data_IF_439220316303
#
_entry.id   IF_439220316303
#
_cell.length_a   1.000
_cell.length_b   1.000
_cell.length_c   1.000
_cell.angle_alpha   90.00
_cell.angle_beta   90.00
_cell.angle_gamma   90.00
#
_symmetry.space_group_name_H-M   'P 1'
#
loop_
_entity.id
_entity.type
_entity.pdbx_description
1 polymer ?
#
# COMPACT_ATOMS: atom_id res chain seq x y z
N UNK A 1 6.34 11.10 20.96
CA UNK A 1 4.31 11.19 20.72
C UNK A 1 3.89 11.28 21.95
N UNK A 2 2.59 11.13 22.75
CA UNK A 2 1.61 11.09 23.60
C UNK A 2 1.37 9.83 23.02
N UNK A 3 0.87 9.25 24.28
CA UNK A 3 0.26 8.03 24.27
C UNK A 3 -0.98 7.64 23.39
N UNK A 4 -1.79 9.18 23.49
CA UNK A 4 -3.19 8.80 22.68
C UNK A 4 -2.55 8.91 21.20
N UNK A 5 -1.85 9.79 20.44
CA UNK A 5 -1.12 9.75 19.61
C UNK A 5 -1.22 8.45 18.57
N UNK A 6 -0.33 7.66 19.22
CA UNK A 6 0.05 6.67 19.18
C UNK A 6 -0.79 5.22 18.65
N UNK A 7 -1.73 5.94 19.58
CA UNK A 7 -3.45 4.52 19.57
C UNK A 7 -3.81 5.18 18.24
N UNK A 8 -4.28 6.36 17.98
CA UNK A 8 -5.00 6.96 16.96
C UNK A 8 -4.58 6.32 15.66
N UNK A 9 -2.79 6.60 15.14
CA UNK A 9 -2.14 6.10 14.50
C UNK A 9 -2.41 4.66 14.22
N UNK A 10 -2.30 3.69 15.31
CA UNK A 10 -2.70 2.58 15.09
C UNK A 10 -3.88 2.29 14.47
N UNK A 11 -4.65 3.05 14.86
CA UNK A 11 -6.42 2.33 14.38
C UNK A 11 -6.13 2.95 13.44
N UNK A 12 -6.04 4.09 12.81
CA UNK A 12 -6.15 4.64 11.75
C UNK A 12 -5.44 3.48 10.64
N UNK A 13 -4.15 3.35 10.80
CA UNK A 13 -3.82 2.10 10.14
C UNK A 13 -4.41 1.06 9.49
N UNK A 14 -4.98 0.42 10.84
CA UNK A 14 -6.17 -0.66 11.08
C UNK A 14 -7.39 -0.48 10.37
N UNK A 15 -7.74 0.76 10.06
CA UNK A 15 -8.75 1.42 9.92
C UNK A 15 -8.67 1.22 7.90
N UNK A 16 -7.42 1.16 7.76
CA UNK A 16 -7.02 1.50 6.37
C UNK A 16 -7.57 -0.24 5.80
N UNK A 17 -7.50 -0.90 6.67
CA UNK A 17 -7.24 -3.07 5.96
C UNK A 17 -9.18 -2.80 5.61
N UNK A 18 -9.66 -1.62 6.05
CA UNK A 18 -11.17 -2.63 6.44
C UNK A 18 -11.91 -2.45 4.51
N UNK A 19 -11.07 -1.91 3.75
CA UNK A 19 -11.94 -1.70 2.15
C UNK A 19 -10.91 -3.07 1.60
N UNK A 20 -9.80 -3.32 2.06
CA UNK A 20 -9.08 -4.64 1.62
C UNK A 20 -9.80 -5.34 2.25
N UNK A 21 -9.88 -5.84 3.53
CA UNK A 21 -10.61 -7.17 3.69
C UNK A 21 -11.94 -7.36 3.28
N UNK A 22 -12.83 -6.26 3.07
CA UNK A 22 -14.12 -6.08 2.84
C UNK A 22 -14.25 -6.77 1.07
N UNK A 23 -13.27 -6.20 0.29
CA UNK A 23 -13.17 -6.67 -1.09
C UNK A 23 -12.63 -8.18 -1.13
N UNK A 24 -12.17 -8.25 -0.30
CA UNK A 24 -11.45 -9.91 -0.76
C UNK A 24 -12.67 -10.96 -0.21
N UNK A 25 -13.41 -10.65 1.22
CA UNK A 25 -14.34 -11.48 1.49
C UNK A 25 -15.90 -11.45 0.55
N UNK A 26 -15.95 -10.22 -0.56
CA UNK A 26 -16.65 -10.22 -1.17
C UNK A 26 -16.26 -11.11 -2.76
N UNK A 27 -15.02 -11.34 -2.80
CA UNK A 27 -14.99 -11.96 -3.66
C UNK A 27 -14.83 -13.67 -3.37
N UNK A 28 -15.12 -13.80 -2.22
CA UNK A 28 -15.76 -15.05 -1.95
C UNK A 28 -16.98 -15.76 -2.05
N UNK A 29 -18.38 -14.46 -1.61
CA UNK A 29 -19.23 -14.69 -1.45
C UNK A 29 -20.03 -14.45 -2.71
N UNK A 30 -19.80 -13.10 -3.44
CA UNK A 30 -20.50 -12.69 -4.69
C UNK A 30 -21.03 -13.69 -5.36
N UNK A 31 -21.83 -13.53 -6.50
CA UNK A 31 -22.33 -14.03 -7.80
C UNK A 31 -20.69 -14.15 -9.03
N UNK A 32 -20.98 -14.95 -9.69
CA UNK A 32 -19.57 -15.01 -10.18
C UNK A 32 -20.03 -14.12 -11.70
N UNK A 33 -20.33 -13.02 -12.07
CA UNK A 33 -21.06 -12.22 -12.75
C UNK A 33 -20.38 -11.06 -12.15
N UNK A 34 -19.84 -10.56 -11.25
CA UNK A 34 -19.57 -9.57 -10.45
C UNK A 34 -18.12 -9.70 -9.78
N UNK A 35 -17.61 -11.25 -9.86
CA UNK A 35 -16.32 -11.23 -9.58
C UNK A 35 -15.07 -10.33 -9.76
N UNK A 36 -14.96 -10.29 -11.50
CA UNK A 36 -14.24 -9.37 -11.87
C UNK A 36 -13.81 -7.97 -11.32
N UNK A 37 -15.25 -7.42 -10.88
CA UNK A 37 -15.13 -5.89 -10.87
C UNK A 37 -14.46 -6.02 -8.76
N UNK A 38 -15.46 -6.96 -8.45
CA UNK A 38 -13.80 -7.10 -7.12
C UNK A 38 -12.83 -6.92 -6.90
N UNK A 39 -12.83 -7.91 -8.11
CA UNK A 39 -10.94 -8.17 -7.88
C UNK A 39 -10.58 -7.14 -8.52
N UNK A 40 -10.40 -6.46 -9.38
CA UNK A 40 -10.21 -4.77 -10.23
C UNK A 40 -9.96 -4.24 -9.02
N UNK A 41 -11.28 -4.25 -8.31
CA UNK A 41 -11.36 -3.16 -7.13
C UNK A 41 -10.50 -3.30 -6.48
N UNK A 42 -9.76 -4.67 -5.96
CA UNK A 42 -9.46 -5.56 -4.68
C UNK A 42 -7.75 -4.59 -5.30
N UNK A 43 -7.12 -4.92 -6.49
CA UNK A 43 -6.36 -4.86 -7.11
C UNK A 43 -6.20 -3.20 -7.17
N UNK A 44 -7.26 -2.37 -7.42
CA UNK A 44 -6.78 -0.62 -6.90
C UNK A 44 -7.22 -0.28 -5.90
N UNK A 45 -7.00 -0.97 -5.16
CA UNK A 45 -7.17 -0.19 -3.65
C UNK A 45 -5.52 -0.44 -3.25
N UNK A 46 -5.33 -2.12 -3.75
CA UNK A 46 -3.73 -2.56 -3.07
C UNK A 46 -2.89 -1.30 -3.83
N UNK A 47 -3.31 -0.89 -4.98
CA UNK A 47 -2.41 -0.11 -5.72
C UNK A 47 -2.10 1.09 -5.09
N UNK A 48 -3.24 1.90 -4.45
CA UNK A 48 -3.50 3.15 -3.21
C UNK A 48 -2.86 2.44 -2.08
N UNK A 49 -2.86 1.74 -1.78
CA UNK A 49 -1.83 1.62 -0.34
C UNK A 49 -0.37 1.42 -0.67
N UNK A 50 0.10 0.66 -1.50
CA UNK A 50 1.19 0.81 -2.00
C UNK A 50 1.85 2.39 -2.58
N UNK A 51 0.79 2.68 -2.85
CA UNK A 51 1.48 4.50 -3.15
C UNK A 51 1.54 5.03 -1.85
N UNK A 52 0.43 5.06 -1.17
CA UNK A 52 0.53 5.62 0.12
C UNK A 52 1.65 5.41 1.31
N UNK A 53 2.08 3.98 1.02
CA UNK A 53 3.58 3.52 1.91
C UNK A 53 4.73 3.96 1.21
N UNK A 54 4.22 4.25 -0.19
CA UNK A 54 5.96 5.45 -0.92
C UNK A 54 5.79 6.61 0.21
N UNK A 55 4.72 7.58 -0.52
CA UNK A 55 4.70 8.67 -0.27
C UNK A 55 4.45 8.70 1.47
N UNK A 56 4.86 7.97 2.60
CA UNK A 56 5.13 7.96 3.73
C UNK A 56 6.72 8.09 4.13
N UNK A 57 7.36 7.21 3.32
CA UNK A 57 8.75 7.36 3.58
C UNK A 57 9.37 8.58 3.18
N UNK A 58 8.94 9.54 2.05
CA UNK A 58 9.34 10.81 1.41
C UNK A 58 9.01 11.48 3.01
N UNK A 59 7.57 11.79 3.14
CA UNK A 59 7.07 12.12 4.67
C UNK A 59 8.06 12.14 5.46
N UNK A 60 8.28 11.48 6.15
CA UNK A 60 9.25 10.39 6.94
C UNK A 60 10.60 11.16 7.09
N UNK A 61 11.36 11.43 5.79
CA UNK A 61 12.31 11.45 5.62
C UNK A 61 12.66 13.18 5.45
N UNK A 62 11.81 13.76 5.23
CA UNK A 62 11.95 15.44 4.85
C UNK A 62 11.35 16.26 6.34
N UNK A 63 10.95 15.22 7.35
CA UNK A 63 11.16 15.66 8.88
C UNK A 63 11.88 14.98 9.47
N UNK A 64 13.12 14.72 9.10
CA UNK A 64 14.11 14.32 9.97
C UNK A 64 15.14 15.03 9.67
N UNK A 65 15.54 15.35 10.81
CA UNK A 65 16.79 16.66 10.50
C UNK A 65 18.36 15.68 10.85
N UNK A 66 19.22 16.10 10.20
CA UNK A 66 20.48 15.87 10.48
C UNK A 66 20.93 14.29 9.48
N UNK A 67 20.20 13.45 8.95
CA UNK A 67 20.37 13.16 7.79
C UNK A 67 21.49 13.49 6.60
N UNK A 68 21.95 12.19 6.47
CA UNK A 68 23.14 12.53 5.27
C UNK A 68 22.61 12.93 3.71
N UNK A 69 22.69 13.15 3.39
CA UNK A 69 22.30 13.51 1.53
C UNK A 69 21.85 12.37 1.09
N UNK A 70 22.95 11.65 1.40
CA UNK A 70 23.08 9.97 0.09
C UNK A 70 21.31 8.93 0.90
N UNK A 71 21.42 9.03 2.03
CA UNK A 71 20.23 8.96 3.02
C UNK A 71 18.88 8.63 2.33
N UNK A 72 19.41 10.29 2.49
CA UNK A 72 18.07 11.00 2.04
C UNK A 72 17.87 10.77 0.68
N UNK A 73 18.73 10.98 -0.41
CA UNK A 73 18.11 10.62 -1.48
C UNK A 73 17.75 9.21 -2.02
N UNK A 74 18.41 8.10 -1.33
CA UNK A 74 17.71 6.58 -1.50
C UNK A 74 16.36 6.57 -0.68
N UNK A 75 16.17 7.36 0.18
CA UNK A 75 14.65 7.50 0.81
C UNK A 75 13.94 7.96 -0.19
N UNK A 76 14.34 8.74 -0.72
CA UNK A 76 13.52 9.32 -1.88
C UNK A 76 12.89 8.13 -2.56
N UNK A 77 14.12 7.68 -3.27
CA UNK A 77 14.19 7.15 -4.89
C UNK A 77 13.22 5.27 -4.31
N UNK A 78 13.21 5.08 -2.99
CA UNK A 78 12.75 4.25 -2.53
C UNK A 78 11.16 4.60 -2.22
N UNK A 79 10.72 5.88 -1.81
CA UNK A 79 9.15 6.18 -1.89
C UNK A 79 8.74 6.22 -3.23
N UNK A 80 9.04 5.80 -4.63
CA UNK A 80 8.89 5.92 -5.56
C UNK A 80 8.68 4.27 -6.17
N UNK A 81 9.34 3.95 -5.84
CA UNK A 81 9.81 2.04 -6.14
C UNK A 81 8.26 1.43 -5.75
N UNK A 82 7.52 1.39 -4.50
CA UNK A 82 6.63 0.55 -4.49
C UNK A 82 5.38 1.19 -5.20
N UNK A 83 5.12 2.14 -5.42
CA UNK A 83 3.97 2.95 -6.73
C UNK A 83 4.52 1.93 -7.96
N UNK A 84 5.45 2.38 -8.57
CA UNK A 84 5.84 1.69 -9.75
C UNK A 84 5.67 0.05 -9.76
N UNK A 85 6.11 -0.64 -8.74
CA UNK A 85 6.01 -1.79 -8.54
C UNK A 85 4.04 -2.18 -8.84
N UNK A 86 3.42 -1.31 -7.42
CA UNK A 86 2.13 -1.37 -7.83
C UNK A 86 1.40 -1.32 -8.55
N UNK A 87 1.83 -0.18 -9.56
CA UNK A 87 1.31 0.09 -11.30
C UNK A 87 1.36 -1.18 -12.44
N UNK A 88 2.24 -1.62 -12.00
CA UNK A 88 2.36 -3.30 -13.21
C UNK A 88 1.76 -4.33 -12.67
N UNK A 89 0.95 -4.11 -11.39
CA UNK A 89 -0.22 -4.92 -11.69
C UNK A 89 -1.65 -4.78 -12.37
N UNK A 90 -1.62 -4.05 -12.86
CA UNK A 90 -2.62 -3.55 -14.12
C UNK A 90 -2.32 -4.29 -15.43
N UNK A 91 -1.45 -5.28 -15.87
CA UNK A 91 -1.06 -5.78 -16.46
C UNK A 91 -2.43 -7.26 -16.76
N UNK A 92 -2.00 -7.76 -15.51
CA UNK A 92 -2.85 -9.21 -15.44
C UNK A 92 -3.13 -9.57 -14.27
N UNK A 93 -4.62 -10.66 -13.89
CA UNK A 93 -4.70 -10.60 -12.61
C UNK A 93 -3.54 -11.05 -11.93
N UNK A 94 -3.27 -12.80 -12.39
CA UNK A 94 -2.58 -13.34 -11.37
C UNK A 94 -1.19 -12.43 -10.98
N UNK A 95 -0.70 -12.29 -12.14
CA UNK A 95 0.84 -10.92 -11.79
C UNK A 95 0.37 -10.01 -11.24
N UNK A 96 -1.20 -9.57 -11.08
CA UNK A 96 -1.41 -8.47 -10.28
C UNK A 96 -1.32 -8.60 -9.22
N UNK A 97 -1.52 -9.83 -8.49
CA UNK A 97 -1.84 -10.01 -7.09
C UNK A 97 -0.77 -10.64 -6.48
N UNK A 98 0.56 -11.20 -7.19
CA UNK A 98 1.79 -11.62 -6.94
C UNK A 98 2.68 -10.62 -6.92
N UNK A 99 2.83 -9.47 -7.38
CA UNK A 99 3.32 -8.20 -7.21
C UNK A 99 2.63 -7.59 -6.26
N UNK A 100 1.16 -7.18 -5.84
CA UNK A 100 1.07 -6.27 -4.55
C UNK A 100 1.45 -7.26 -3.27
N UNK A 101 1.55 -8.53 -2.96
CA UNK A 101 2.20 -9.21 -2.37
C UNK A 101 3.69 -9.10 -2.35
N UNK A 102 4.47 -9.19 -3.15
CA UNK A 102 5.87 -8.79 -2.75
C UNK A 102 6.10 -7.59 -2.84
N UNK A 103 4.87 -6.54 -3.45
CA UNK A 103 5.61 -4.94 -3.09
C UNK A 103 4.69 -4.64 -1.49
N UNK A 104 4.12 -5.60 -1.10
CA UNK A 104 3.28 -5.40 0.40
C UNK A 104 4.70 -5.94 1.46
N UNK A 105 5.16 -7.11 0.77
CA UNK A 105 6.79 -7.45 1.71
C UNK A 105 7.56 -6.69 1.78
N UNK A 106 7.93 -5.91 0.27
CA UNK A 106 8.98 -5.12 0.26
C UNK A 106 8.90 -3.66 0.85
N UNK A 107 7.56 -3.51 1.27
CA UNK A 107 7.24 -1.93 2.02
C UNK A 107 7.28 -1.99 3.29
N UNK A 108 7.57 -3.45 3.76
CA UNK A 108 7.88 -3.76 5.56
C UNK A 108 9.28 -4.03 5.62
#
# INVERSE_FOLDING_TARGET
MNNLNQKLVIRLGFAGLIPFVLLTVLCWIVHPDWLGYFIKAQLAYGIVILSFLGGLHWGVTLMAQGKDDEETRRAMIWGVIPTLIAWCSLSNMLFGFVVQVVGFIAAY
#
